data_IF_253000461290
#
_entry.id   IF_253000461290
#
_cell.length_a   1.000
_cell.length_b   1.000
_cell.length_c   1.000
_cell.angle_alpha   90.00
_cell.angle_beta   90.00
_cell.angle_gamma   90.00
#
_symmetry.space_group_name_H-M   'P 1'
#
loop_
_entity.id
_entity.type
_entity.pdbx_description
1 polymer ?
#
# COMPACT_ATOMS: atom_id res chain seq x y z
N UNK A 1 0.53 31.65 12.86
CA UNK A 1 1.53 30.67 12.73
C UNK A 1 0.61 29.88 11.89
N UNK A 2 0.97 29.05 10.96
CA UNK A 2 -0.14 28.13 10.15
C UNK A 2 0.59 27.23 10.55
N UNK A 3 -0.60 26.25 11.64
CA UNK A 3 -0.23 24.88 12.30
C UNK A 3 0.31 24.01 11.12
N UNK A 4 1.63 23.72 10.94
CA UNK A 4 1.99 22.23 10.39
C UNK A 4 1.56 21.08 10.57
N UNK A 5 0.63 20.65 9.91
CA UNK A 5 0.24 19.25 10.27
C UNK A 5 1.36 18.40 9.75
N UNK A 6 1.58 17.35 10.40
CA UNK A 6 2.30 16.20 10.09
C UNK A 6 1.51 14.49 9.97
N UNK A 7 1.65 13.63 9.26
CA UNK A 7 1.30 12.18 8.82
C UNK A 7 1.67 12.06 10.12
N UNK A 8 1.15 10.78 10.79
CA UNK A 8 1.96 10.14 11.69
C UNK A 8 1.26 8.81 11.65
N UNK A 9 2.16 7.53 12.06
CA UNK A 9 1.27 6.15 12.04
C UNK A 9 0.93 6.08 13.68
N UNK A 10 -0.45 4.93 13.39
CA UNK A 10 -1.35 4.96 14.91
C UNK A 10 -1.78 3.59 14.43
N UNK A 11 -2.05 3.08 15.26
CA UNK A 11 -2.18 1.38 15.42
C UNK A 11 -3.75 2.33 16.47
N UNK A 12 -4.58 0.21 16.35
CA UNK A 12 -5.74 0.25 16.76
C UNK A 12 -5.96 -0.94 16.77
N UNK A 13 -6.79 -1.58 18.01
CA UNK A 13 -7.32 -2.94 18.09
C UNK A 13 -8.34 -3.29 17.78
N UNK A 14 -9.21 -4.32 16.88
CA UNK A 14 -10.18 -4.81 16.59
C UNK A 14 -10.85 -5.56 17.81
N UNK A 15 -11.78 -5.20 18.26
CA UNK A 15 -12.84 -5.84 19.20
C UNK A 15 -14.19 -5.95 18.78
N UNK A 16 -14.92 -7.16 19.48
CA UNK A 16 -16.33 -7.75 18.55
C UNK A 16 -17.27 -6.41 19.04
N UNK A 17 -16.83 -5.30 19.43
CA UNK A 17 -18.11 -4.31 19.61
C UNK A 17 -17.55 -2.80 18.47
N UNK A 18 -16.04 -2.97 17.62
CA UNK A 18 -16.02 -2.28 17.15
C UNK A 18 -14.12 -2.21 17.24
N UNK A 19 -13.77 -1.00 17.04
CA UNK A 19 -12.21 -0.59 17.33
C UNK A 19 -12.20 -0.01 18.60
N UNK A 20 -10.58 0.06 19.33
CA UNK A 20 -10.13 0.93 20.40
C UNK A 20 -9.90 2.16 19.95
N UNK A 21 -9.93 3.26 20.48
CA UNK A 21 -8.91 4.62 20.36
C UNK A 21 -7.65 4.63 19.66
N UNK A 22 -7.77 4.57 18.50
CA UNK A 22 -6.44 4.65 17.72
C UNK A 22 -4.89 4.96 18.71
N UNK A 23 -3.95 4.73 18.67
CA UNK A 23 -2.78 5.31 19.58
C UNK A 23 -1.52 5.65 18.39
N UNK A 24 -1.23 6.52 18.76
CA UNK A 24 0.38 6.90 18.01
C UNK A 24 1.39 5.97 18.35
N UNK A 25 1.68 5.61 17.10
CA UNK A 25 3.72 4.80 17.16
C UNK A 25 4.55 5.56 17.96
N UNK A 26 4.74 5.67 19.05
CA UNK A 26 6.01 6.35 19.53
C UNK A 26 7.41 6.70 18.47
N UNK A 27 8.42 7.11 19.49
CA UNK A 27 9.57 7.17 18.70
C UNK A 27 10.40 5.86 19.00
N UNK A 28 10.72 4.91 17.74
CA UNK A 28 11.03 6.30 16.82
C UNK A 28 10.99 6.20 15.19
N UNK A 29 9.35 4.96 15.36
CA UNK A 29 8.68 5.44 14.28
C UNK A 29 7.90 6.43 13.63
N UNK A 30 7.51 7.13 14.82
CA UNK A 30 7.11 8.89 14.24
C UNK A 30 7.85 9.76 14.70
N UNK A 31 8.19 10.35 13.78
CA UNK A 31 9.12 11.41 13.80
C UNK A 31 8.89 13.13 13.71
N UNK A 32 9.61 13.88 13.41
CA UNK A 32 8.86 15.17 13.42
C UNK A 32 8.76 15.79 12.09
N UNK A 33 8.64 14.72 11.44
CA UNK A 33 7.97 15.54 9.76
C UNK A 33 7.33 13.64 9.19
N UNK A 34 6.60 13.62 8.09
CA UNK A 34 5.71 12.93 7.37
C UNK A 34 6.28 11.49 8.10
N UNK A 35 5.73 10.70 8.28
CA UNK A 35 6.06 9.01 8.30
C UNK A 35 4.82 8.37 8.19
N UNK A 36 4.40 7.87 6.93
CA UNK A 36 3.39 7.07 6.61
C UNK A 36 3.39 5.36 6.83
N UNK A 37 2.68 4.53 6.71
CA UNK A 37 2.36 3.45 7.34
C UNK A 37 2.68 2.61 5.72
N UNK A 38 3.10 1.51 5.44
CA UNK A 38 2.92 1.51 3.99
C UNK A 38 3.05 -0.21 3.94
N UNK A 39 3.72 -0.97 4.57
CA UNK A 39 3.41 -2.30 4.83
C UNK A 39 4.01 -2.71 5.96
N UNK A 40 2.99 -3.38 6.54
CA UNK A 40 3.14 -4.33 8.29
C UNK A 40 3.10 -5.94 8.03
N UNK A 41 4.56 -6.47 7.76
CA UNK A 41 4.57 -7.92 7.34
C UNK A 41 4.02 -8.80 8.09
N UNK A 42 3.40 -10.31 7.42
CA UNK A 42 2.45 -10.84 7.99
C UNK A 42 2.60 -11.53 8.93
N UNK A 43 3.98 -11.97 9.97
CA UNK A 43 4.00 -12.10 11.20
C UNK A 43 3.55 -10.56 12.15
N UNK A 44 3.86 -9.86 11.57
CA UNK A 44 3.54 -8.37 12.60
C UNK A 44 5.42 -7.83 13.22
N UNK A 45 6.28 -8.34 12.60
CA UNK A 45 7.30 -8.24 13.06
C UNK A 45 8.49 -6.92 12.02
N UNK A 46 8.05 -6.99 10.82
CA UNK A 46 8.85 -5.68 9.87
C UNK A 46 7.37 -4.62 9.46
N UNK A 47 7.90 -3.74 9.89
CA UNK A 47 7.32 -2.34 9.83
C UNK A 47 8.37 -2.00 8.09
N UNK A 48 6.98 -1.91 6.71
CA UNK A 48 7.69 -1.10 6.04
C UNK A 48 6.74 0.56 6.37
N UNK A 49 7.85 1.33 6.23
CA UNK A 49 7.00 3.07 6.20
C UNK A 49 7.83 3.90 5.15
N UNK A 50 6.74 4.78 5.19
CA UNK A 50 7.30 6.08 3.91
C UNK A 50 7.71 7.10 4.87
N UNK A 51 8.78 8.13 4.16
CA UNK A 51 9.16 8.98 5.19
C UNK A 51 10.14 9.63 3.82
N UNK A 52 9.51 10.99 4.28
CA UNK A 52 10.11 11.80 3.57
C UNK A 52 11.16 13.02 4.17
N UNK A 53 12.72 12.48 4.05
CA UNK A 53 13.67 13.24 4.97
C UNK A 53 14.29 13.95 3.85
N UNK A 54 14.56 13.95 2.45
CA UNK A 54 15.28 14.44 1.54
C UNK A 54 14.40 15.08 0.40
N UNK A 55 13.17 15.08 0.30
CA UNK A 55 12.13 15.50 -0.73
C UNK A 55 12.05 14.78 -1.75
N UNK A 56 12.52 13.48 -1.89
CA UNK A 56 12.10 12.46 -2.86
C UNK A 56 10.93 11.34 -2.02
N UNK A 57 11.17 11.34 -0.69
CA UNK A 57 9.69 10.18 -0.14
C UNK A 57 11.00 9.06 -0.53
N UNK A 58 10.78 7.88 0.63
CA UNK A 58 12.09 6.90 0.34
C UNK A 58 10.97 5.54 1.44
N UNK A 59 11.26 4.39 1.32
CA UNK A 59 10.85 3.18 2.09
C UNK A 59 11.69 3.22 3.15
N UNK A 60 11.16 3.20 4.29
CA UNK A 60 12.18 2.58 5.48
C UNK A 60 11.24 1.27 6.10
N UNK A 61 12.51 0.36 6.52
CA UNK A 61 12.10 -0.49 7.60
C UNK A 61 12.58 -0.50 9.25
N UNK A 62 11.47 -1.11 9.63
CA UNK A 62 11.69 -1.29 11.29
C UNK A 62 11.16 -2.42 11.59
N UNK A 63 12.41 -3.25 12.60
CA UNK A 63 11.74 -4.85 13.26
C UNK A 63 11.74 -4.36 14.57
N UNK A 64 10.51 -5.29 14.75
CA UNK A 64 10.08 -5.22 16.04
C UNK A 64 10.92 -5.86 16.93
N UNK A 65 11.78 -5.60 17.91
CA UNK A 65 12.67 -6.22 18.94
C UNK A 65 11.93 -6.47 20.44
N UNK A 66 12.49 -6.55 21.24
CA UNK A 66 11.96 -6.84 22.56
C UNK A 66 11.26 -5.56 23.35
N UNK A 67 12.05 -4.82 23.34
CA UNK A 67 11.89 -2.85 23.37
C UNK A 67 11.00 -2.03 22.80
N UNK A 68 10.67 -3.08 21.78
CA UNK A 68 9.90 -1.96 21.14
C UNK A 68 10.29 -1.90 19.40
N UNK A 69 9.66 -0.89 18.44
CA UNK A 69 10.39 -0.98 17.22
C UNK A 69 11.97 -0.26 17.12
N UNK A 70 12.18 -0.72 16.20
CA UNK A 70 14.05 -0.29 15.98
C UNK A 70 14.22 0.83 14.99
N UNK A 71 15.10 1.84 15.09
CA UNK A 71 15.23 2.87 14.30
C UNK A 71 14.86 2.17 12.86
N UNK A 72 14.39 3.32 12.27
CA UNK A 72 13.85 2.89 10.97
C UNK A 72 14.93 3.46 10.04
N UNK A 73 15.60 2.36 9.35
CA UNK A 73 16.35 2.40 8.18
C UNK A 73 15.91 2.29 6.72
N UNK A 74 16.49 3.14 5.87
CA UNK A 74 16.14 3.01 4.24
C UNK A 74 16.35 1.72 3.86
N UNK A 75 15.62 1.38 3.06
CA UNK A 75 15.68 -0.06 2.13
C UNK A 75 17.22 0.79 1.01
N UNK A 76 17.98 -0.31 0.64
CA UNK A 76 18.72 -0.41 -0.19
C UNK A 76 18.69 0.27 -1.63
N UNK A 77 20.01 0.93 -2.44
CA UNK A 77 19.46 1.53 -3.65
C UNK A 77 18.61 0.95 -4.98
N UNK A 78 18.67 -0.19 -4.59
CA UNK A 78 17.79 -1.41 -5.87
C UNK A 78 15.90 -0.81 -5.06
N UNK A 79 15.90 -0.19 -4.10
CA UNK A 79 14.32 -0.12 -4.08
C UNK A 79 14.56 1.40 -4.02
N UNK A 80 15.19 2.36 -2.90
CA UNK A 80 15.08 3.67 -2.81
C UNK A 80 15.84 4.76 -3.65
N UNK A 81 15.77 5.30 -4.60
CA UNK A 81 16.37 5.61 -5.24
C UNK A 81 16.23 7.62 -5.45
N UNK A 82 16.86 8.40 -6.43
CA UNK A 82 16.40 9.78 -6.59
C UNK A 82 15.30 10.32 -6.87
N UNK A 83 14.34 9.04 -6.83
CA UNK A 83 13.12 9.61 -7.13
C UNK A 83 12.46 9.44 -6.16
N UNK A 84 10.84 9.37 -6.55
CA UNK A 84 10.06 9.44 -5.25
C UNK A 84 9.72 7.46 -5.25
N UNK A 85 9.41 6.91 -4.24
CA UNK A 85 9.17 5.57 -3.53
C UNK A 85 7.91 5.72 -2.39
N UNK A 86 6.69 5.79 -2.78
CA UNK A 86 5.34 6.37 -2.09
C UNK A 86 4.54 5.20 -1.23
N UNK A 87 5.21 3.69 -1.99
CA UNK A 87 4.20 2.82 -1.40
C UNK A 87 4.90 1.34 -1.71
N UNK A 88 4.39 0.61 -0.98
CA UNK A 88 5.32 -0.85 -0.91
C UNK A 88 4.64 -1.89 -0.27
N UNK A 89 4.69 -3.24 -0.74
CA UNK A 89 4.21 -4.39 0.07
C UNK A 89 5.41 -5.53 -0.06
N UNK A 90 5.52 -5.81 1.23
CA UNK A 90 6.60 -7.52 1.50
C UNK A 90 5.35 -8.85 1.07
N UNK A 91 6.06 -9.47 0.34
CA UNK A 91 5.31 -11.00 0.16
C UNK A 91 5.24 -11.42 1.91
N UNK A 92 4.80 -12.85 2.10
CA UNK A 92 4.21 -13.47 2.99
C UNK A 92 5.30 -14.43 3.61
N UNK A 93 6.36 -14.58 2.32
CA UNK A 93 7.47 -15.67 2.87
C UNK A 93 8.47 -14.41 3.00
N UNK A 94 8.09 -13.30 2.61
CA UNK A 94 10.00 -12.09 3.04
C UNK A 94 10.43 -12.74 1.47
N UNK A 95 10.10 -13.35 0.09
CA UNK A 95 11.09 -13.00 -0.53
C UNK A 95 10.83 -12.19 -1.87
N UNK A 96 9.57 -11.33 -1.66
CA UNK A 96 9.86 -10.44 -3.07
C UNK A 96 8.84 -8.96 -2.25
N UNK A 97 9.36 -7.68 -2.78
CA UNK A 97 9.14 -6.19 -2.41
C UNK A 97 8.43 -6.04 -3.68
N UNK A 98 7.04 -5.70 -3.58
CA UNK A 98 6.75 -4.49 -4.71
C UNK A 98 6.62 -3.55 -3.82
N UNK A 99 6.34 -1.89 -4.68
CA UNK A 99 6.58 -0.78 -4.76
C UNK A 99 6.35 -0.07 -5.80
N UNK A 100 6.26 0.89 -5.25
CA UNK A 100 5.43 2.01 -5.87
C UNK A 100 7.02 3.08 -6.64
N UNK A 101 7.22 3.42 -7.97
CA UNK A 101 8.43 4.44 -7.85
C UNK A 101 8.13 4.99 -9.17
N UNK A 102 8.41 6.20 -9.48
CA UNK A 102 8.46 7.50 -10.50
C UNK A 102 9.85 7.36 -11.48
N UNK A 103 10.66 6.26 -10.46
CA UNK A 103 11.63 5.72 -11.76
C UNK A 103 11.67 6.07 -13.47
N UNK A 104 12.64 6.51 -13.79
CA UNK A 104 12.34 6.81 -15.32
C UNK A 104 12.71 4.81 -16.06
N UNK A 105 13.51 4.16 -15.31
CA UNK A 105 13.98 2.98 -15.99
C UNK A 105 12.63 2.47 -15.71
N UNK A 106 12.57 1.49 -17.50
CA UNK A 106 11.55 0.85 -17.57
C UNK A 106 9.80 1.13 -17.84
N UNK A 107 9.59 2.68 -17.20
CA UNK A 107 8.72 3.17 -16.85
C UNK A 107 7.81 3.10 -17.74
N UNK A 108 6.10 3.11 -17.72
CA UNK A 108 4.92 3.52 -18.82
C UNK A 108 4.14 4.83 -18.83
N UNK A 109 4.32 5.22 -17.38
CA UNK A 109 3.85 6.42 -17.36
C UNK A 109 4.32 6.88 -15.66
N UNK A 110 3.80 7.30 -15.27
CA UNK A 110 4.39 8.65 -14.08
C UNK A 110 5.30 7.90 -12.93
N UNK A 111 3.87 7.01 -12.18
CA UNK A 111 4.45 6.11 -11.21
C UNK A 111 3.83 4.86 -11.40
N UNK A 112 4.66 3.84 -11.14
CA UNK A 112 4.74 2.81 -12.10
C UNK A 112 4.83 2.07 -10.77
N UNK A 113 4.47 0.68 -10.61
CA UNK A 113 4.88 -1.01 -9.69
C UNK A 113 5.93 -1.46 -10.40
N UNK A 114 6.67 -1.20 -9.46
CA UNK A 114 7.89 -2.66 -9.25
C UNK A 114 7.63 -3.34 -8.86
N UNK A 115 8.41 -4.69 -8.70
CA UNK A 115 8.95 -5.60 -7.72
C UNK A 115 10.49 -5.80 -8.20
N UNK A 116 10.53 -6.39 -6.88
CA UNK A 116 12.41 -6.53 -6.34
C UNK A 116 12.21 -7.91 -5.76
N UNK A 117 13.39 -9.22 -5.65
CA UNK A 117 13.40 -10.01 -4.80
C UNK A 117 14.64 -9.96 -3.99
N UNK A 118 14.54 -10.82 -2.95
CA UNK A 118 14.94 -10.78 -1.70
C UNK A 118 16.31 -11.66 -2.31
N UNK A 119 17.81 -10.96 -1.93
CA UNK A 119 19.21 -11.27 -2.27
C UNK A 119 19.87 -12.40 -1.25
N UNK A 120 19.77 -13.43 -0.73
CA UNK A 120 20.36 -13.38 0.38
C UNK A 120 21.65 -14.04 0.42
N UNK A 121 22.20 -13.50 -0.84
CA UNK A 121 23.91 -13.57 -0.46
C UNK A 121 24.53 -12.28 -0.40
N UNK A 122 23.59 -11.42 -1.08
CA UNK A 122 23.74 -9.95 -0.80
C UNK A 122 23.24 -9.10 0.54
N UNK A 123 22.42 -9.89 1.26
CA UNK A 123 21.53 -9.42 2.19
C UNK A 123 20.92 -7.95 1.71
N UNK A 124 20.08 -8.49 0.61
CA UNK A 124 19.35 -6.75 0.31
C UNK A 124 18.74 -7.35 -1.04
N UNK A 125 18.08 -6.45 -1.42
CA UNK A 125 17.41 -6.46 -2.69
C UNK A 125 17.95 -6.26 -4.00
N UNK A 126 17.14 -7.01 -4.44
CA UNK A 126 18.11 -7.25 -6.33
C UNK A 126 17.20 -6.43 -7.26
N UNK A 127 17.48 -6.00 -8.37
CA UNK A 127 17.17 -5.13 -9.16
C UNK A 127 15.56 -5.00 -9.00
N UNK A 128 15.65 -3.85 -9.52
CA UNK A 128 13.86 -3.91 -10.01
C UNK A 128 13.58 -4.25 -11.14
N UNK A 129 12.51 -4.66 -11.09
CA UNK A 129 11.65 -5.13 -12.45
C UNK A 129 10.56 -4.70 -12.61
N UNK A 130 10.06 -3.93 -13.85
CA UNK A 130 8.44 -3.05 -13.83
C UNK A 130 7.49 -4.25 -13.93
N UNK A 131 6.38 -4.15 -13.33
CA UNK A 131 5.29 -5.51 -13.75
C UNK A 131 4.83 -5.25 -15.00
N UNK A 132 5.06 -4.40 -16.00
CA UNK A 132 4.56 -4.23 -17.13
C UNK A 132 2.96 -3.90 -17.59
N UNK A 133 2.87 -3.36 -19.12
CA UNK A 133 1.49 -2.79 -18.93
C UNK A 133 0.30 -3.85 -18.93
N UNK A 134 0.50 -5.05 -18.50
CA UNK A 134 -1.13 -5.70 -18.00
C UNK A 134 -1.18 -4.96 -16.78
N UNK A 135 -0.45 -4.90 -15.64
CA UNK A 135 -0.65 -3.92 -14.36
C UNK A 135 -0.44 -2.28 -14.44
N UNK A 136 0.75 -2.12 -14.61
CA UNK A 136 0.54 -0.30 -15.48
C UNK A 136 0.60 0.23 -16.58
N UNK A 137 0.17 1.01 -16.68
CA UNK A 137 -0.31 2.30 -17.21
C UNK A 137 0.23 3.56 -17.53
N UNK A 138 -0.34 4.03 -18.90
CA UNK A 138 0.18 5.60 -18.92
C UNK A 138 0.27 6.65 -18.37
N UNK A 139 -0.50 6.40 -16.81
CA UNK A 139 -1.05 7.26 -15.73
C UNK A 139 -0.05 6.88 -14.26
N UNK A 140 -0.41 7.48 -13.38
CA UNK A 140 0.32 7.05 -11.78
C UNK A 140 -0.53 5.75 -11.56
N UNK A 141 -0.06 4.86 -11.18
CA UNK A 141 -0.06 3.86 -9.86
C UNK A 141 0.12 3.90 -8.69
N UNK A 142 -0.34 3.36 -7.67
CA UNK A 142 -0.07 3.52 -6.02
C UNK A 142 -1.00 2.22 -5.54
N UNK A 143 -0.53 2.29 -4.03
CA UNK A 143 -1.28 1.41 -3.13
C UNK A 143 -1.51 0.47 -3.08
N UNK A 144 -0.35 -0.27 -3.83
CA UNK A 144 -0.05 -1.83 -3.76
C UNK A 144 -0.36 -2.52 -2.58
N UNK A 145 -1.18 -3.92 -2.56
CA UNK A 145 -1.00 -5.10 -1.82
C UNK A 145 -0.98 -6.53 -2.36
N UNK A 146 0.08 -7.19 -1.59
CA UNK A 146 -0.38 -8.44 -2.60
C UNK A 146 -1.17 -9.30 -1.53
N UNK A 147 -1.72 -10.70 -2.40
CA UNK A 147 -2.06 -11.81 -1.76
C UNK A 147 -1.05 -12.27 -0.52
N UNK A 148 -1.81 -13.42 0.41
CA UNK A 148 -1.08 -13.99 1.29
C UNK A 148 -0.04 -14.95 0.59
N UNK A 149 -1.03 -15.65 -0.46
CA UNK A 149 -0.34 -16.54 -1.34
C UNK A 149 0.80 -16.00 -2.76
N UNK A 150 0.90 -14.68 -2.64
CA UNK A 150 1.71 -14.25 -3.67
C UNK A 150 0.98 -14.51 -5.15
N UNK A 151 -0.47 -14.64 -5.38
CA UNK A 151 -0.71 -14.99 -6.58
C UNK A 151 -2.16 -14.04 -7.14
N UNK A 152 -2.01 -13.04 -6.52
CA UNK A 152 -3.40 -11.75 -6.44
C UNK A 152 -2.49 -10.06 -6.01
N UNK A 153 -2.72 -9.15 -6.99
CA UNK A 153 -2.23 -7.96 -6.00
C UNK A 153 -3.60 -7.34 -6.52
N UNK A 154 -3.69 -5.97 -5.36
CA UNK A 154 -4.74 -5.13 -5.72
C UNK A 154 -3.79 -3.58 -5.71
N UNK A 155 -4.04 -2.97 -6.33
CA UNK A 155 -3.40 -1.35 -6.81
C UNK A 155 -4.15 -0.21 -6.93
N UNK A 156 -4.33 0.86 -6.65
CA UNK A 156 -4.72 1.83 -7.30
C UNK A 156 -3.76 2.54 -8.84
N UNK A 157 -5.04 2.84 -9.53
CA UNK A 157 -5.01 3.17 -11.06
C UNK A 157 -5.68 4.61 -11.21
N UNK A 158 -4.89 5.36 -11.94
CA UNK A 158 -5.82 5.84 -12.53
C UNK A 158 -5.90 5.77 -14.22
N UNK A 159 -5.34 5.08 -14.57
CA UNK A 159 -5.50 4.28 -15.90
C UNK A 159 -6.30 3.10 -16.03
N UNK A 160 -5.86 2.34 -16.80
CA UNK A 160 -7.18 1.09 -17.08
C UNK A 160 -8.97 1.52 -17.31
N UNK A 161 -8.99 2.61 -17.15
CA UNK A 161 -10.15 3.33 -17.58
C UNK A 161 -11.11 3.33 -15.96
N UNK A 162 -10.09 3.89 -15.53
CA UNK A 162 -10.73 4.60 -13.65
C UNK A 162 -12.17 5.75 -14.30
N UNK A 163 -12.93 4.95 -13.54
CA UNK A 163 -14.02 5.90 -13.15
C UNK A 163 -14.47 7.43 -12.40
N UNK A 164 -12.89 7.27 -11.95
CA UNK A 164 -12.96 9.31 -10.89
C UNK A 164 -11.49 9.30 -11.15
N UNK A 165 -10.97 9.93 -9.97
CA UNK A 165 -9.26 9.76 -9.93
C UNK A 165 -8.51 8.43 -9.98
N UNK A 166 -8.09 7.97 -8.90
CA UNK A 166 -7.34 6.44 -8.41
C UNK A 166 -8.78 6.05 -8.45
N UNK A 167 -8.69 4.74 -9.51
CA UNK A 167 -9.61 3.28 -8.35
C UNK A 167 -8.98 2.16 -8.26
N UNK A 168 -9.77 1.44 -7.47
CA UNK A 168 -9.13 -0.02 -7.17
C UNK A 168 -8.73 -1.01 -8.10
N UNK A 169 -8.11 -1.51 -8.86
CA UNK A 169 -7.97 -2.78 -9.69
C UNK A 169 -7.02 -4.01 -8.89
N UNK A 170 -7.39 -4.90 -10.06
CA UNK A 170 -6.59 -6.01 -9.13
C UNK A 170 -5.69 -6.93 -10.12
N UNK A 171 -4.83 -7.86 -10.32
CA UNK A 171 -4.55 -8.46 -11.48
C UNK A 171 -4.03 -10.09 -10.68
N UNK A 172 -4.19 -10.95 -11.32
CA UNK A 172 -3.63 -12.24 -10.69
C UNK A 172 -2.59 -12.58 -11.63
N UNK A 173 -1.53 -13.42 -10.69
CA UNK A 173 -0.28 -14.29 -11.58
C UNK A 173 -0.54 -15.40 -12.16
N UNK A 174 -0.76 -15.48 -12.97
CA UNK A 174 -0.75 -16.83 -13.94
C UNK A 174 0.21 -17.33 -14.53
N UNK A 175 0.51 -18.29 -14.62
CA UNK A 175 1.59 -19.16 -15.82
C UNK A 175 3.00 -17.87 -15.56
N UNK A 176 3.44 -17.40 -15.44
CA UNK A 176 4.91 -16.49 -14.81
C UNK A 176 4.38 -15.16 -15.36
N UNK A 177 3.01 -14.37 -15.37
CA UNK A 177 2.78 -12.95 -15.90
C UNK A 177 1.60 -13.09 -15.16
N UNK A 178 1.19 -11.59 -15.28
CA UNK A 178 0.27 -10.65 -14.43
C UNK A 178 -0.62 -10.73 -15.74
N UNK A 179 -2.03 -11.36 -14.89
CA UNK A 179 -3.13 -10.90 -16.11
C UNK A 179 -3.49 -9.57 -16.05
N UNK A 180 -4.32 -9.40 -17.22
CA UNK A 180 -4.42 -7.33 -17.19
C UNK A 180 -5.49 -7.09 -16.31
N UNK A 181 -4.94 -5.84 -15.87
CA UNK A 181 -6.01 -5.37 -14.49
C UNK A 181 -7.41 -5.50 -14.48
N UNK A 182 -8.15 -5.84 -13.83
CA UNK A 182 -9.46 -5.54 -13.87
C UNK A 182 -9.99 -4.88 -12.34
N UNK A 183 -11.23 -4.21 -12.41
CA UNK A 183 -10.99 -2.82 -11.97
C UNK A 183 -12.15 -3.30 -10.99
N UNK A 184 -12.51 -3.05 -9.58
CA UNK A 184 -13.40 -3.74 -8.65
C UNK A 184 -14.62 -3.24 -8.75
N UNK A 185 -14.80 -2.32 -9.58
CA UNK A 185 -16.24 -1.86 -9.95
C UNK A 185 -16.80 -1.10 -8.16
N UNK A 186 -17.93 -0.59 -8.54
CA UNK A 186 -18.71 -0.31 -7.39
C UNK A 186 -19.30 -1.53 -6.44
N UNK A 187 -18.55 -1.39 -4.73
CA UNK A 187 -19.12 -0.37 -4.19
C UNK A 187 -17.71 0.49 -3.56
N UNK A 188 -16.79 -0.31 -4.06
CA UNK A 188 -15.14 0.18 -3.70
C UNK A 188 -14.87 1.43 -4.57
N UNK A 189 -15.11 1.31 -5.79
CA UNK A 189 -14.72 2.18 -6.94
C UNK A 189 -15.88 3.44 -6.79
N UNK A 190 -15.61 4.72 -6.87
CA UNK A 190 -16.57 6.22 -7.04
C UNK A 190 -15.70 7.00 -7.46
N UNK A 191 -16.50 8.23 -8.69
CA UNK A 191 -16.29 9.08 -9.12
C UNK A 191 -14.80 10.20 -8.31
N UNK A 192 -14.62 10.08 -7.00
CA UNK A 192 -12.94 10.62 -6.52
C UNK A 192 -11.99 9.65 -6.72
N UNK A 193 -11.28 9.46 -5.35
CA UNK A 193 -9.94 8.81 -5.32
C UNK A 193 -10.39 7.65 -4.53
N UNK A 194 -10.03 6.51 -4.82
CA UNK A 194 -10.24 5.23 -3.80
C UNK A 194 -9.14 4.92 -3.72
N UNK A 195 -8.09 4.40 -2.83
CA UNK A 195 -6.48 4.24 -2.34
C UNK A 195 -6.32 3.25 -1.46
N UNK A 196 -5.19 2.67 -1.73
CA UNK A 196 -4.67 2.11 -0.33
C UNK A 196 -5.82 0.38 0.05
N UNK A 197 -5.88 -0.15 -1.01
CA UNK A 197 -6.63 -1.36 -0.97
C UNK A 197 -6.02 -2.49 -0.11
N UNK A 198 -6.43 -2.92 1.17
CA UNK A 198 -5.60 -4.09 1.66
C UNK A 198 -7.06 -5.14 2.11
N UNK A 199 -6.46 -6.39 1.56
CA UNK A 199 -7.51 -7.59 2.06
C UNK A 199 -7.14 -8.45 3.42
N UNK A 200 -8.00 -8.28 4.58
CA UNK A 200 -7.94 -8.86 6.23
C UNK A 200 -7.46 -10.59 5.84
N UNK A 201 -6.61 -10.99 6.65
CA UNK A 201 -6.80 -12.45 6.63
C UNK A 201 -8.01 -13.31 6.44
N UNK A 202 -9.26 -13.29 6.86
CA UNK A 202 -10.13 -13.35 6.77
C UNK A 202 -10.44 -13.85 5.33
N UNK A 203 -10.06 -13.33 4.28
CA UNK A 203 -10.00 -13.03 2.84
C UNK A 203 -11.59 -12.80 2.62
N UNK A 204 -12.22 -12.18 3.37
CA UNK A 204 -13.65 -11.48 2.99
C UNK A 204 -13.63 -10.28 3.32
N UNK A 205 -12.89 -9.68 4.13
CA UNK A 205 -13.07 -8.05 4.75
C UNK A 205 -12.07 -7.15 4.07
N UNK A 206 -12.22 -6.42 3.19
CA UNK A 206 -11.61 -5.50 2.52
C UNK A 206 -11.61 -3.94 2.93
N UNK A 207 -10.34 -2.97 3.35
CA UNK A 207 -10.24 -1.78 3.63
C UNK A 207 -9.68 -1.21 2.48
N UNK A 208 -10.47 0.34 2.64
CA UNK A 208 -9.57 1.18 1.98
C UNK A 208 -9.93 2.47 2.08
N UNK A 209 -8.47 3.65 1.53
CA UNK A 209 -8.67 4.87 1.45
C UNK A 209 -9.75 5.63 0.57
N UNK A 210 -11.36 6.56 0.65
CA UNK A 210 -11.62 7.12 -0.06
C UNK A 210 -12.46 8.38 0.35
N UNK A 211 -12.57 9.21 -0.44
CA UNK A 211 -13.08 10.58 -0.56
C UNK A 211 -14.40 10.89 -0.50
N UNK A 212 -15.98 10.48 0.36
CA UNK A 212 -17.37 9.93 0.06
C UNK A 212 -17.64 10.98 0.45
N UNK A 213 -19.57 11.33 0.30
CA UNK A 213 -20.45 12.13 0.49
C UNK A 213 -20.59 11.62 2.11
N UNK A 214 -20.68 12.79 3.07
CA UNK A 214 -20.72 12.10 4.36
C UNK A 214 -19.78 11.30 5.25
N UNK A 215 -18.27 11.84 4.69
CA UNK A 215 -17.07 11.66 5.26
C UNK A 215 -16.68 12.22 6.01
N UNK A 216 -16.02 12.56 7.10
CA UNK A 216 -15.44 13.45 7.99
C UNK A 216 -14.38 13.99 7.90
N UNK A 217 -13.01 13.48 7.38
CA UNK A 217 -12.12 14.39 6.52
C UNK A 217 -11.62 14.61 4.94
N UNK A 218 -10.90 14.32 4.26
CA UNK A 218 -10.84 14.69 2.96
C UNK A 218 -10.69 13.09 2.73
N UNK A 219 -9.93 12.06 2.67
CA UNK A 219 -9.66 10.85 2.75
C UNK A 219 -10.08 9.88 3.65
N UNK A 220 -11.14 9.62 4.20
CA UNK A 220 -12.16 8.16 5.22
C UNK A 220 -11.24 6.81 4.68
N UNK A 221 -11.20 5.94 6.24
CA UNK A 221 -10.90 4.55 6.39
C UNK A 221 -12.29 4.24 5.74
N UNK A 222 -12.75 2.89 4.80
CA UNK A 222 -13.79 2.46 4.51
C UNK A 222 -13.60 1.27 4.90
N UNK A 223 -14.33 0.12 5.26
CA UNK A 223 -14.63 -1.40 4.69
C UNK A 223 -15.80 -1.49 4.49
N UNK A 224 -15.29 -2.67 3.34
CA UNK A 224 -15.72 -4.16 2.10
C UNK A 224 -16.16 -5.36 3.02
N UNK A 225 -17.64 -5.66 3.01
CA UNK A 225 -17.73 -7.54 3.16
C UNK A 225 -17.51 -7.88 1.69
N UNK A 226 -16.47 -8.86 1.39
CA UNK A 226 -16.29 -9.37 -0.41
C UNK A 226 -17.31 -10.67 -0.06
N UNK A 227 -17.37 -11.24 1.07
CA UNK A 227 -18.42 -12.45 0.84
C UNK A 227 -19.02 -12.69 0.20
N UNK A 228 -19.46 -14.64 -0.48
CA UNK A 228 -20.02 -14.62 -1.79
C UNK A 228 -21.41 -14.31 -0.92
N UNK A 229 -22.41 -13.68 -1.89
CA UNK A 229 -23.52 -13.43 -1.40
C UNK A 229 -23.68 -12.46 -0.69
N UNK A 230 -22.61 -11.46 -0.56
CA UNK A 230 -22.35 -10.02 -0.05
C UNK A 230 -23.18 -8.74 -1.33
N UNK A 231 -23.78 -9.12 -1.92
CA UNK A 231 -23.95 -8.44 -3.31
C UNK A 231 -25.13 -7.55 -2.97
N UNK A 232 -24.97 -6.28 -3.04
CA UNK A 232 -25.86 -5.19 -2.84
C UNK A 232 -26.45 -4.95 -1.26
N UNK A 233 -25.77 -4.90 -0.75
CA UNK A 233 -26.15 -4.00 0.60
C UNK A 233 -25.24 -2.97 0.56
N UNK A 234 -25.31 -1.96 -0.42
CA UNK A 234 -24.63 -0.53 -0.42
C UNK A 234 -24.35 -0.09 0.91
N UNK A 235 -24.18 -0.24 1.89
CA UNK A 235 -23.67 -0.35 3.47
C UNK A 235 -21.53 -0.19 3.23
N UNK A 236 -20.59 0.90 2.76
CA UNK A 236 -19.54 0.46 3.26
C UNK A 236 -19.55 1.02 5.01
N UNK A 237 -19.52 0.01 5.90
CA UNK A 237 -18.84 0.46 7.14
C UNK A 237 -18.30 1.05 7.61
N UNK A 238 -18.33 1.99 8.19
CA UNK A 238 -17.27 2.61 8.99
C UNK A 238 -16.72 1.90 10.09
#
# INVERSE_FOLDING_TARGET
ATQEYFEDIYSTTRMPAGYLPPQPLLLPVNSIGNDATVCLSHDGKTLLMYRDVSGSGDIYRCDLTPTGWSEPKPLGPNINTRHHEGSAWLTADGQWLYFVSDRPEESLGGQDIYRSRWDAAANDWGSAENLGPDVNSAFDEDGVFVSFDGNTIWFSSKGHSSIGGYDVFMSSYENGFWAKAKSMGMPINSPDDDLYFVLADDGMTGYFSSVRPGGEGQDDIYRVDLSPGAGDTGKAGR
#
